data_IF_824020769981
#
_entry.id   IF_824020769981
#
_cell.length_a   1.000
_cell.length_b   1.000
_cell.length_c   1.000
_cell.angle_alpha   90.00
_cell.angle_beta   90.00
_cell.angle_gamma   90.00
#
_symmetry.space_group_name_H-M   'P 1'
#
loop_
_entity.id
_entity.type
_entity.pdbx_description
1 polymer ?
#
# COMPACT_ATOMS: atom_id res chain seq x y z
N UNK A 1 -65.45 -11.03 63.41
CA UNK A 1 -64.45 -11.80 62.75
C UNK A 1 -63.78 -10.93 61.57
N UNK A 2 -62.85 -10.92 60.71
CA UNK A 2 -62.25 -10.56 59.80
C UNK A 2 -62.59 -9.40 58.91
N UNK A 3 -61.31 -8.34 58.80
CA UNK A 3 -61.48 -7.30 57.55
C UNK A 3 -61.20 -8.15 56.20
N UNK A 4 -61.04 -7.40 55.39
CA UNK A 4 -59.61 -7.18 54.43
C UNK A 4 -60.27 -5.69 54.11
N UNK A 5 -58.52 -5.15 54.14
CA UNK A 5 -57.86 -3.97 53.41
C UNK A 5 -58.38 -4.24 52.00
N UNK A 6 -58.92 -2.87 51.40
CA UNK A 6 -58.31 -2.68 50.20
C UNK A 6 -56.98 -1.37 49.69
N UNK A 7 -55.70 -2.32 49.28
CA UNK A 7 -54.55 -1.48 49.35
C UNK A 7 -54.77 -0.98 48.01
N UNK A 8 -54.50 0.38 48.36
CA UNK A 8 -54.31 1.25 47.09
C UNK A 8 -53.13 0.48 46.11
N UNK A 9 -53.40 0.38 44.75
CA UNK A 9 -52.16 -0.36 43.84
C UNK A 9 -51.44 1.37 43.50
N UNK A 10 -50.33 1.12 44.01
CA UNK A 10 -49.18 2.29 43.61
C UNK A 10 -48.73 1.66 41.73
N UNK A 11 -48.88 2.47 40.84
CA UNK A 11 -48.24 2.39 39.57
C UNK A 11 -46.94 1.74 39.56
N UNK A 12 -46.26 0.90 39.12
CA UNK A 12 -45.32 0.46 38.90
C UNK A 12 -44.08 1.20 38.47
N UNK A 13 -43.31 1.53 39.09
CA UNK A 13 -41.77 2.12 38.50
C UNK A 13 -41.49 1.82 36.76
N UNK A 14 -41.15 3.27 36.49
CA UNK A 14 -40.42 2.66 35.35
C UNK A 14 -39.45 1.89 35.14
N UNK A 15 -39.19 1.61 34.45
CA UNK A 15 -37.32 0.27 34.00
C UNK A 15 -36.25 2.39 34.21
N UNK A 16 -35.31 2.01 35.28
CA UNK A 16 -34.37 3.08 35.21
C UNK A 16 -33.33 2.17 34.97
N UNK A 17 -32.76 2.31 33.36
CA UNK A 17 -31.62 1.55 32.99
C UNK A 17 -30.58 1.56 33.44
N UNK A 18 -30.38 0.62 34.24
CA UNK A 18 -29.76 -0.22 34.92
C UNK A 18 -28.33 0.40 34.33
N UNK A 19 -27.06 1.20 34.29
CA UNK A 19 -25.94 1.16 33.71
C UNK A 19 -25.44 -0.14 33.36
N UNK A 20 -25.51 -0.23 32.08
CA UNK A 20 -24.39 -1.45 31.40
C UNK A 20 -22.82 -1.54 31.59
N UNK A 21 -22.33 -2.42 32.18
CA UNK A 21 -21.02 -2.34 32.11
C UNK A 21 -20.44 -3.71 31.33
N UNK A 22 -19.67 -3.32 30.62
CA UNK A 22 -18.77 -4.46 29.51
C UNK A 22 -17.27 -4.67 29.74
N UNK A 23 -16.90 -5.10 29.96
CA UNK A 23 -15.42 -5.41 29.85
C UNK A 23 -14.74 -6.22 28.39
N UNK A 24 -13.37 -5.47 27.84
CA UNK A 24 -13.14 -6.30 26.77
C UNK A 24 -11.56 -6.64 26.95
N UNK A 25 -10.77 -7.56 26.36
CA UNK A 25 -9.60 -7.91 26.74
C UNK A 25 -8.89 -7.81 25.80
N UNK A 26 -7.57 -6.77 25.60
CA UNK A 26 -6.83 -6.68 24.65
C UNK A 26 -5.89 -7.71 24.62
N UNK A 27 -5.87 -9.09 24.45
CA UNK A 27 -4.88 -9.96 24.35
C UNK A 27 -4.29 -9.63 23.15
N UNK A 28 -2.59 -10.02 23.04
CA UNK A 28 -1.53 -9.78 22.04
C UNK A 28 -1.39 -8.83 21.44
N UNK A 29 -1.80 -7.49 21.80
CA UNK A 29 -1.62 -6.05 21.50
C UNK A 29 -1.10 -5.55 22.54
N UNK A 30 -0.08 -4.79 22.10
CA UNK A 30 0.74 -3.35 22.76
C UNK A 30 -0.85 -2.31 23.34
N UNK A 31 -0.98 -2.30 24.30
CA UNK A 31 -2.21 -1.29 24.64
C UNK A 31 -1.22 0.16 24.01
N UNK A 32 -0.55 0.57 23.65
CA UNK A 32 -0.17 1.61 23.40
C UNK A 32 0.12 1.90 21.76
N UNK A 33 -0.25 0.78 21.41
CA UNK A 33 -0.47 0.68 20.11
C UNK A 33 -2.39 0.55 19.48
N UNK A 34 -2.92 0.13 20.55
CA UNK A 34 -4.42 0.67 20.52
C UNK A 34 -4.80 1.75 21.11
N UNK A 35 -4.35 2.40 21.91
CA UNK A 35 -4.56 3.47 23.08
C UNK A 35 -4.14 4.72 22.19
N UNK A 36 -2.75 4.77 21.69
CA UNK A 36 -1.70 5.65 21.17
C UNK A 36 -1.11 6.50 22.16
N UNK A 37 -0.40 7.04 21.41
CA UNK A 37 0.80 7.85 22.75
C UNK A 37 -0.06 8.87 23.23
N UNK A 38 0.04 8.58 24.55
CA UNK A 38 -0.86 9.47 25.68
C UNK A 38 -2.16 9.62 25.84
N UNK A 39 -2.81 8.21 24.99
CA UNK A 39 -4.05 7.64 25.02
C UNK A 39 -4.94 9.12 24.00
N UNK A 40 -4.04 9.13 23.16
CA UNK A 40 -4.54 9.87 22.19
C UNK A 40 -5.80 9.14 21.11
N UNK A 41 -6.02 7.98 21.09
CA UNK A 41 -6.45 7.57 20.13
C UNK A 41 -8.25 6.98 21.43
N UNK A 42 -7.97 6.86 22.56
CA UNK A 42 -9.08 6.94 23.45
C UNK A 42 -9.69 7.80 23.77
N UNK A 43 -8.95 9.02 23.61
CA UNK A 43 -9.80 10.33 23.84
C UNK A 43 -10.70 10.45 22.52
N UNK A 44 -10.22 10.09 21.55
CA UNK A 44 -10.97 10.09 20.07
C UNK A 44 -12.89 8.96 20.65
N UNK A 45 -12.26 8.10 20.78
CA UNK A 45 -13.60 6.89 21.50
C UNK A 45 -14.60 7.79 22.41
N UNK A 46 -13.69 7.76 23.63
CA UNK A 46 -14.35 8.78 24.10
C UNK A 46 -15.49 10.38 23.45
N UNK A 47 -14.73 11.01 22.65
CA UNK A 47 -15.46 12.15 22.13
C UNK A 47 -16.20 11.71 21.04
N UNK A 48 -15.98 10.46 20.12
CA UNK A 48 -17.14 9.84 19.72
C UNK A 48 -18.17 9.60 20.26
N UNK A 49 -18.26 8.89 21.41
CA UNK A 49 -19.18 8.22 22.45
C UNK A 49 -19.14 9.07 24.17
N UNK A 50 -19.41 10.22 23.92
CA UNK A 50 -19.48 11.30 25.05
C UNK A 50 -20.76 10.82 26.24
N UNK A 51 -21.48 9.51 25.94
CA UNK A 51 -22.39 8.73 27.22
C UNK A 51 -21.92 8.15 27.37
N UNK A 52 -20.82 7.35 27.52
CA UNK A 52 -19.98 5.75 27.60
C UNK A 52 -18.45 6.50 28.81
N UNK A 53 -18.24 5.83 29.88
CA UNK A 53 -17.61 6.14 30.50
C UNK A 53 -16.49 4.77 30.36
N UNK A 54 -15.08 5.49 29.58
CA UNK A 54 -14.35 4.43 29.25
C UNK A 54 -13.02 4.05 30.27
N UNK A 55 -12.97 3.27 30.88
CA UNK A 55 -11.53 2.74 31.77
C UNK A 55 -10.70 1.73 31.13
N UNK A 56 -9.74 2.28 31.08
CA UNK A 56 -8.15 0.91 30.84
C UNK A 56 -7.57 0.92 32.18
N UNK A 57 -7.73 -0.24 32.65
CA UNK A 57 -6.47 -1.02 33.57
C UNK A 57 -5.65 -2.13 32.33
N UNK A 58 -4.81 -2.14 32.58
CA UNK A 58 -3.48 -3.25 32.13
C UNK A 58 -3.99 -3.57 30.74
N UNK A 59 -4.17 -5.02 30.40
CA UNK A 59 -5.19 -4.72 28.97
C UNK A 59 -6.67 -4.85 29.16
N UNK A 60 -7.40 -5.04 29.89
CA UNK A 60 -8.84 -4.31 30.29
C UNK A 60 -9.18 -2.76 29.68
N UNK A 61 -10.32 -3.28 29.09
CA UNK A 61 -10.88 -1.74 28.42
C UNK A 61 -12.48 -1.86 29.25
N UNK A 62 -12.92 -1.35 29.98
CA UNK A 62 -14.75 -1.30 30.45
C UNK A 62 -14.95 -0.14 30.31
N UNK A 63 -16.03 -0.41 29.44
CA UNK A 63 -17.03 0.69 28.94
C UNK A 63 -18.17 0.39 30.27
N UNK A 64 -18.65 1.57 30.35
CA UNK A 64 -19.70 1.88 31.43
C UNK A 64 -20.86 2.88 30.88
N UNK A 65 -22.41 2.71 30.91
CA UNK A 65 -23.20 3.61 30.54
C UNK A 65 -24.51 2.84 30.08
N UNK A 66 -25.42 3.71 29.09
CA UNK A 66 -26.69 3.71 28.62
C UNK A 66 -26.47 2.01 27.70
N UNK A 67 -26.96 1.25 27.81
CA UNK A 67 -26.97 -0.12 26.57
C UNK A 67 -26.11 -0.29 25.24
N UNK A 68 -27.19 1.04 24.63
CA UNK A 68 -27.21 1.30 22.87
C UNK A 68 -25.50 1.75 22.73
N UNK A 69 -25.35 2.38 23.67
CA UNK A 69 -24.21 3.65 23.69
C UNK A 69 -23.04 2.57 23.74
N UNK A 70 -23.04 1.61 25.19
CA UNK A 70 -22.06 0.83 25.34
C UNK A 70 -21.95 -0.39 24.39
N UNK A 71 -22.92 -0.31 23.64
CA UNK A 71 -23.05 -1.89 22.36
C UNK A 71 -22.08 -1.03 21.21
N UNK A 72 -22.55 0.28 20.75
CA UNK A 72 -21.88 0.80 19.90
C UNK A 72 -20.30 1.34 19.92
N UNK A 73 -19.67 1.63 21.25
CA UNK A 73 -18.80 1.99 21.43
C UNK A 73 -18.02 0.20 21.49
N UNK A 74 -18.58 -0.68 22.11
CA UNK A 74 -18.05 -1.57 22.01
C UNK A 74 -17.56 -2.03 20.40
N UNK A 75 -18.36 -1.67 19.70
CA UNK A 75 -18.38 -2.14 17.87
C UNK A 75 -17.35 -1.38 17.80
N UNK A 76 -17.05 -0.44 18.02
CA UNK A 76 -15.64 0.62 17.60
C UNK A 76 -14.34 0.23 18.79
N UNK A 77 -14.55 -0.40 19.56
CA UNK A 77 -13.24 -0.48 20.35
C UNK A 77 -12.64 -2.59 19.60
N UNK A 78 -13.99 -2.90 19.68
CA UNK A 78 -13.37 -4.27 18.95
C UNK A 78 -12.71 -3.98 17.75
N UNK A 79 -13.31 -3.19 16.30
CA UNK A 79 -13.17 -3.21 15.81
C UNK A 79 -11.93 -2.42 15.47
N UNK A 80 -11.26 -1.01 15.72
CA UNK A 80 -9.56 -0.76 16.54
C UNK A 80 -8.46 -2.36 17.32
N UNK A 81 -8.87 -2.58 18.00
CA UNK A 81 -8.67 -4.70 18.34
C UNK A 81 -8.17 -5.17 17.15
N UNK A 82 -9.13 -5.28 16.24
CA UNK A 82 -8.90 -5.96 15.19
C UNK A 82 -8.31 -5.44 13.89
N UNK A 83 -8.61 -4.02 13.95
CA UNK A 83 -7.09 -3.38 12.96
C UNK A 83 -5.76 -3.27 13.70
N UNK A 84 -6.15 -3.58 14.72
CA UNK A 84 -4.69 -2.84 15.78
C UNK A 84 -3.66 -4.68 15.72
N UNK A 85 -4.43 -5.63 15.88
CA UNK A 85 -3.90 -7.06 15.69
C UNK A 85 -3.74 -7.31 14.20
N UNK A 86 -4.12 -6.22 13.60
CA UNK A 86 -3.78 -6.50 11.94
C UNK A 86 -2.57 -5.72 11.70
N UNK A 87 -2.39 -5.11 12.50
CA UNK A 87 -0.89 -4.18 12.39
C UNK A 87 -1.21 -3.11 11.54
N UNK A 88 -2.45 -2.38 11.60
CA UNK A 88 -2.58 -1.23 11.08
C UNK A 88 -2.03 -0.28 12.25
N UNK A 89 -1.16 0.86 11.75
CA UNK A 89 -1.10 1.66 12.40
C UNK A 89 -1.88 3.06 12.58
N UNK A 90 -2.90 3.04 13.84
CA UNK A 90 -3.92 3.65 14.10
C UNK A 90 -3.40 5.01 14.56
N UNK A 91 -4.12 5.76 12.82
CA UNK A 91 -4.44 7.66 13.79
C UNK A 91 -5.77 7.99 13.97
N UNK A 92 -5.55 8.67 14.95
CA UNK A 92 -6.70 9.55 15.14
C UNK A 92 -7.52 9.93 13.93
N UNK A 93 -7.65 10.36 12.89
CA UNK A 93 -8.42 10.53 11.86
C UNK A 93 -9.02 8.53 11.33
N UNK A 94 -8.48 7.77 11.65
CA UNK A 94 -9.09 6.34 11.07
C UNK A 94 -9.98 5.67 12.69
N UNK A 95 -10.23 6.54 13.18
CA UNK A 95 -10.92 6.06 14.55
C UNK A 95 -12.02 6.76 14.26
N UNK A 96 -12.35 8.30 13.97
CA UNK A 96 -13.63 8.62 13.73
C UNK A 96 -13.72 8.56 12.00
N UNK A 97 -13.35 7.76 11.41
CA UNK A 97 -13.32 7.17 10.15
C UNK A 97 -14.52 5.67 10.07
N UNK A 98 -13.60 5.07 11.31
CA UNK A 98 -14.56 3.75 11.33
C UNK A 98 -15.95 4.18 12.31
N UNK A 99 -15.87 4.40 13.34
CA UNK A 99 -17.11 5.14 13.89
C UNK A 99 -18.17 5.45 13.02
N UNK A 100 -18.06 6.26 11.66
CA UNK A 100 -18.40 6.79 10.72
C UNK A 100 -19.12 5.61 9.66
N UNK A 101 -18.40 4.78 9.46
CA UNK A 101 -18.69 3.26 8.63
C UNK A 101 -19.77 2.29 9.45
N UNK A 102 -18.77 2.32 10.44
CA UNK A 102 -19.77 1.34 11.73
C UNK A 102 -21.24 1.89 11.85
N UNK A 103 -21.49 3.15 11.61
CA UNK A 103 -22.70 3.72 12.36
C UNK A 103 -23.71 4.33 11.08
N UNK A 104 -22.96 3.93 9.96
CA UNK A 104 -23.71 4.57 8.72
C UNK A 104 -23.84 2.88 8.29
N UNK A 105 -23.37 1.85 7.99
CA UNK A 105 -23.74 0.71 7.12
C UNK A 105 -23.45 -0.76 8.20
N UNK A 106 -22.89 -0.82 9.19
CA UNK A 106 -22.66 -2.16 10.16
C UNK A 106 -21.54 -2.58 9.66
N UNK A 107 -21.01 -2.35 8.59
CA UNK A 107 -19.85 -3.57 8.07
C UNK A 107 -18.31 -2.63 8.72
N UNK A 108 -18.01 -4.19 9.15
CA UNK A 108 -16.45 -3.86 9.98
C UNK A 108 -15.01 -3.08 8.82
N UNK A 109 -14.62 -2.23 8.81
CA UNK A 109 -13.53 -1.75 8.04
C UNK A 109 -12.27 -2.54 7.73
N UNK A 110 -12.21 -3.55 9.10
CA UNK A 110 -10.85 -4.54 8.94
C UNK A 110 -11.37 -5.92 8.77
N UNK A 111 -12.95 -6.20 8.71
CA UNK A 111 -13.06 -7.39 7.10
C UNK A 111 -12.73 -7.07 6.09
N UNK A 112 -12.87 -5.96 5.60
CA UNK A 112 -13.29 -5.22 3.73
C UNK A 112 -11.53 -5.08 3.46
N UNK A 113 -10.42 -5.89 4.34
CA UNK A 113 -9.05 -5.23 4.11
C UNK A 113 -8.12 -7.34 3.79
N UNK A 114 -9.20 -8.04 4.17
CA UNK A 114 -9.03 -9.33 3.46
C UNK A 114 -8.19 -9.95 4.78
N UNK A 115 -7.52 -11.18 5.09
CA UNK A 115 -7.20 -11.93 5.87
C UNK A 115 -5.36 -11.97 5.86
N UNK A 116 -4.51 -11.88 6.76
CA UNK A 116 -3.33 -12.12 7.17
C UNK A 116 -2.62 -12.64 6.06
N UNK A 117 -1.62 -12.22 5.15
CA UNK A 117 -0.81 -13.12 4.39
C UNK A 117 0.89 -13.58 4.55
N UNK A 118 0.93 -13.13 6.19
CA UNK A 118 2.52 -13.81 6.74
C UNK A 118 2.17 -13.28 8.32
N UNK A 119 2.67 -14.32 9.14
CA UNK A 119 3.19 -13.46 10.33
C UNK A 119 4.09 -13.95 10.76
N UNK A 120 5.65 -13.34 10.95
CA UNK A 120 6.60 -13.51 11.22
C UNK A 120 7.60 -12.76 12.34
N UNK A 121 8.22 -13.40 13.04
CA UNK A 121 8.49 -12.33 14.34
C UNK A 121 7.05 -11.05 14.89
N UNK A 122 5.99 -11.22 15.04
CA UNK A 122 4.89 -10.03 15.38
C UNK A 122 4.98 -9.20 14.36
N UNK A 123 5.69 -9.40 13.32
CA UNK A 123 4.93 -8.33 12.00
C UNK A 123 3.96 -9.13 11.15
N UNK A 124 2.91 -8.78 11.23
CA UNK A 124 2.02 -9.14 9.90
C UNK A 124 1.58 -8.07 8.88
N UNK A 125 2.28 -9.74 7.61
CA UNK A 125 1.95 -8.65 6.51
C UNK A 125 0.29 -9.16 5.91
N UNK A 126 -0.37 -7.93 5.17
CA UNK A 126 -1.02 -7.75 4.90
C UNK A 126 -1.56 -6.72 4.32
N UNK A 127 -2.66 -6.67 3.35
CA UNK A 127 -3.16 -5.55 2.37
C UNK A 127 -3.60 -4.90 3.87
N UNK A 128 -3.49 -3.13 3.23
CA UNK A 128 -4.25 -2.12 3.89
C UNK A 128 -4.97 -1.41 3.61
N UNK A 129 -5.51 -1.19 2.28
CA UNK A 129 -6.18 -0.64 1.32
C UNK A 129 -6.60 -1.76 0.63
N UNK A 130 -8.22 -1.01 0.22
CA UNK A 130 -8.58 -2.05 -0.96
C UNK A 130 -7.76 -2.52 -2.35
N UNK A 131 -7.39 -1.30 -2.88
CA UNK A 131 -6.59 -1.83 -3.86
C UNK A 131 -5.33 -2.63 -3.97
N UNK A 132 -4.98 -2.74 -2.68
CA UNK A 132 -3.84 -3.56 -1.93
C UNK A 132 -4.58 -4.91 -2.07
N UNK A 133 -5.83 -5.25 -1.44
CA UNK A 133 -6.26 -6.60 -1.10
C UNK A 133 -6.83 -6.79 -2.64
N UNK A 134 -7.40 -6.16 -3.53
CA UNK A 134 -7.82 -6.50 -4.75
C UNK A 134 -6.73 -7.06 -5.60
N UNK A 135 -5.63 -6.45 -5.67
CA UNK A 135 -4.07 -7.01 -5.75
C UNK A 135 -3.93 -8.27 -5.48
N UNK A 136 -3.70 -8.91 -4.02
CA UNK A 136 -3.49 -9.86 -3.86
C UNK A 136 -4.15 -11.00 -3.79
N UNK A 137 -5.61 -10.83 -3.57
CA UNK A 137 -7.01 -11.56 -4.57
C UNK A 137 -6.46 -11.95 -5.95
N UNK A 138 -6.35 -11.10 -6.48
CA UNK A 138 -5.96 -11.09 -8.01
C UNK A 138 -4.57 -12.12 -8.16
N UNK A 139 -3.58 -12.46 -7.35
CA UNK A 139 -2.47 -12.85 -7.31
C UNK A 139 -2.85 -14.70 -7.00
N UNK A 140 -4.09 -14.47 -6.44
CA UNK A 140 -4.63 -16.19 -6.00
C UNK A 140 -5.03 -17.03 -6.95
N UNK A 141 -6.06 -15.95 -7.61
CA UNK A 141 -7.17 -16.57 -8.77
C UNK A 141 -6.49 -16.60 -10.03
N UNK A 142 -5.11 -15.74 -10.45
CA UNK A 142 -4.88 -15.93 -11.65
C UNK A 142 -3.32 -16.10 -11.89
N UNK A 143 -2.77 -16.50 -13.00
CA UNK A 143 -1.54 -17.48 -13.23
C UNK A 143 -0.15 -16.33 -13.51
N UNK A 144 -0.61 -15.29 -14.14
CA UNK A 144 0.31 -14.06 -14.23
C UNK A 144 -0.45 -12.50 -13.59
N UNK A 145 -0.25 -12.27 -12.87
CA UNK A 145 -0.11 -10.18 -12.03
C UNK A 145 0.68 -9.69 -12.53
N UNK A 146 0.09 -8.60 -12.88
CA UNK A 146 1.11 -7.05 -13.72
C UNK A 146 0.37 -6.23 -12.23
N UNK A 147 1.12 -5.87 -11.43
CA UNK A 147 0.80 -5.19 -9.97
C UNK A 147 1.83 -4.00 -10.61
N UNK A 148 0.48 -2.43 -10.94
CA UNK A 148 1.26 -1.42 -11.73
C UNK A 148 0.87 -0.57 -10.54
N UNK A 149 1.87 0.43 -10.13
CA UNK A 149 1.62 2.17 -9.33
C UNK A 149 2.15 2.11 -9.17
N UNK A 150 2.27 3.47 -8.45
CA UNK A 150 3.42 4.29 -7.74
C UNK A 150 4.53 3.82 -6.79
N UNK A 151 5.45 3.72 -6.45
CA UNK A 151 6.50 3.70 -5.32
C UNK A 151 5.81 3.47 -3.82
N UNK A 152 5.90 2.88 -3.10
CA UNK A 152 4.85 2.54 -1.45
C UNK A 152 3.41 2.01 -1.38
N UNK A 153 3.18 1.78 -2.56
CA UNK A 153 1.51 1.14 -2.51
C UNK A 153 2.05 -0.43 -2.35
N UNK A 154 2.83 -0.53 -2.11
CA UNK A 154 3.64 -1.92 -2.00
C UNK A 154 3.02 -3.21 -2.35
N UNK A 155 3.30 -3.12 -3.96
CA UNK A 155 2.98 -4.15 -5.12
C UNK A 155 4.07 -5.18 -4.93
N UNK A 156 5.47 -4.77 -4.97
CA UNK A 156 6.57 -5.82 -4.73
C UNK A 156 6.26 -6.52 -3.56
N UNK A 157 6.40 -6.39 -2.26
CA UNK A 157 6.81 -6.22 -0.64
C UNK A 157 4.97 -7.18 -0.73
N UNK A 158 3.83 -6.94 -1.01
CA UNK A 158 3.14 -7.82 -1.40
C UNK A 158 3.35 -8.89 -1.96
N UNK A 159 3.38 -8.87 -3.09
CA UNK A 159 4.14 -10.17 -3.91
C UNK A 159 5.20 -10.98 -3.77
N UNK A 160 5.88 -10.62 -2.91
CA UNK A 160 6.65 -11.73 -2.18
C UNK A 160 6.14 -11.99 -0.78
N UNK A 161 5.39 -11.73 -0.23
CA UNK A 161 4.57 -12.23 0.81
C UNK A 161 4.12 -13.02 0.18
N UNK A 162 2.97 -13.06 -0.83
CA UNK A 162 2.16 -14.39 -1.24
C UNK A 162 3.35 -15.71 -1.85
N UNK A 163 4.53 -14.89 -2.50
CA UNK A 163 5.62 -15.90 -3.07
C UNK A 163 6.13 -16.98 -1.52
N UNK A 164 6.13 -16.14 -0.60
CA UNK A 164 6.84 -16.94 0.51
C UNK A 164 5.33 -17.59 0.80
N UNK A 165 4.03 -17.25 1.51
CA UNK A 165 3.23 -17.99 1.63
C UNK A 165 2.88 -19.50 0.67
N UNK A 166 3.23 -18.81 -0.60
CA UNK A 166 3.00 -20.66 -1.38
C UNK A 166 4.15 -21.17 -0.69
N UNK A 167 4.94 -21.05 -0.65
CA UNK A 167 6.49 -21.82 -0.33
C UNK A 167 6.10 -22.60 0.81
N UNK A 168 5.77 -21.98 1.64
CA UNK A 168 5.38 -21.92 3.35
C UNK A 168 4.01 -23.86 3.17
N UNK A 169 3.13 -22.90 2.14
CA UNK A 169 2.02 -24.25 2.01
C UNK A 169 2.60 -25.11 1.20
N UNK A 170 3.59 -25.07 0.34
CA UNK A 170 4.26 -26.09 -0.45
C UNK A 170 3.46 -26.51 -1.67
N UNK A 171 3.18 -25.30 -2.12
CA UNK A 171 2.14 -25.03 -3.10
C UNK A 171 2.66 -24.47 -4.04
N UNK A 172 4.19 -24.11 -4.15
CA UNK A 172 5.36 -23.95 -5.22
C UNK A 172 6.67 -24.70 -4.03
N UNK A 173 7.60 -25.27 -5.19
CA UNK A 173 8.72 -25.94 -4.75
C UNK A 173 9.87 -24.97 -4.44
N UNK A 174 9.77 -23.60 -5.00
CA UNK A 174 10.60 -22.58 -5.45
C UNK A 174 10.17 -20.94 -5.46
N UNK A 175 10.77 -20.02 -5.56
CA UNK A 175 10.72 -18.82 -5.09
C UNK A 175 11.92 -18.26 -6.37
N UNK A 176 11.63 -17.58 -7.11
CA UNK A 176 12.64 -16.55 -8.49
C UNK A 176 11.93 -15.28 -8.26
N UNK A 177 13.19 -14.18 -7.23
CA UNK A 177 13.02 -12.88 -7.12
C UNK A 177 13.93 -12.84 -8.37
N UNK A 178 13.60 -12.12 -9.37
CA UNK A 178 14.33 -11.06 -10.63
C UNK A 178 14.26 -9.50 -10.85
N UNK A 179 15.09 -8.89 -11.53
CA UNK A 179 15.19 -7.42 -11.50
C UNK A 179 15.97 -7.06 -12.94
N UNK A 180 15.38 -6.46 -13.82
CA UNK A 180 16.03 -6.20 -14.57
C UNK A 180 17.69 -5.43 -14.52
N UNK A 181 18.70 -5.20 -15.11
CA UNK A 181 19.79 -4.75 -14.86
C UNK A 181 19.69 -3.53 -15.44
N UNK A 182 19.67 -2.09 -15.26
CA UNK A 182 19.36 -0.98 -15.90
C UNK A 182 20.65 0.24 -15.14
N UNK A 183 21.46 0.53 -15.78
CA UNK A 183 22.53 1.82 -15.73
C UNK A 183 21.70 2.88 -14.86
N UNK A 184 21.14 3.31 -13.64
CA UNK A 184 20.39 4.07 -13.68
C UNK A 184 21.66 5.46 -13.06
N UNK A 185 22.05 5.82 -13.77
CA UNK A 185 23.25 7.35 -13.17
C UNK A 185 24.63 6.93 -13.17
N UNK A 186 25.46 5.47 -12.95
CA UNK A 186 26.54 5.07 -12.97
C UNK A 186 26.80 3.77 -14.03
N UNK A 187 27.32 3.84 -14.87
CA UNK A 187 27.76 2.28 -15.75
C UNK A 187 27.72 1.45 -14.77
N UNK A 188 27.11 0.53 -15.25
CA UNK A 188 28.01 -0.97 -14.56
C UNK A 188 29.64 -1.29 -14.23
N UNK A 189 29.81 -1.09 -15.42
CA UNK A 189 31.03 -0.94 -15.70
C UNK A 189 32.34 -0.37 -14.25
N UNK A 190 31.82 0.74 -13.88
CA UNK A 190 32.81 1.76 -12.76
C UNK A 190 32.83 1.05 -11.63
N UNK A 191 31.50 0.21 -10.83
CA UNK A 191 31.79 -0.38 -9.44
C UNK A 191 33.50 -1.26 -9.63
N UNK A 192 34.19 -1.70 -8.58
CA UNK A 192 35.04 -2.28 -8.80
C UNK A 192 34.77 -3.77 -7.79
N UNK A 193 35.28 -5.05 -8.60
CA UNK A 193 35.29 -6.23 -8.59
C UNK A 193 34.76 -6.84 -9.56
N UNK A 194 34.31 -8.55 -8.76
CA UNK A 194 33.23 -9.27 -10.17
C UNK A 194 32.03 -9.01 -10.74
N UNK A 195 31.92 -9.28 -11.41
CA UNK A 195 30.36 -9.50 -11.76
C UNK A 195 28.87 -9.34 -11.38
N UNK A 196 29.35 -10.03 -10.35
CA UNK A 196 28.27 -10.27 -9.07
C UNK A 196 28.20 -8.98 -7.89
N UNK A 197 29.59 -8.71 -7.71
CA UNK A 197 29.71 -7.50 -7.14
C UNK A 197 28.86 -6.75 -7.57
N UNK A 198 29.49 -6.10 -9.04
CA UNK A 198 28.22 -5.02 -9.21
C UNK A 198 26.80 -5.32 -9.83
N UNK A 199 26.36 -6.14 -9.79
CA UNK A 199 24.93 -6.38 -9.89
C UNK A 199 24.23 -6.72 -7.99
N UNK A 200 24.73 -7.11 -7.08
CA UNK A 200 24.59 -6.66 -5.82
C UNK A 200 23.63 -6.04 -5.53
N UNK A 201 24.17 -4.77 -5.45
CA UNK A 201 23.74 -3.11 -4.86
C UNK A 201 22.18 -3.24 -5.45
N UNK A 202 21.66 -4.01 -6.33
CA UNK A 202 20.41 -3.89 -7.75
C UNK A 202 19.65 -5.03 -7.08
N UNK A 203 19.69 -5.62 -6.56
CA UNK A 203 19.19 -6.94 -5.90
C UNK A 203 18.95 -7.08 -4.02
N UNK A 204 19.93 -5.92 -4.14
CA UNK A 204 19.78 -6.18 -2.28
C UNK A 204 18.88 -5.60 -1.40
N UNK A 205 17.84 -4.97 -1.97
CA UNK A 205 16.41 -4.82 -1.87
C UNK A 205 15.47 -5.84 -1.76
N UNK A 206 15.45 -6.85 -2.61
CA UNK A 206 14.66 -8.28 -2.78
C UNK A 206 15.68 -9.22 -1.33
N UNK A 207 16.59 -8.84 -0.78
CA UNK A 207 17.25 -10.15 -0.30
C UNK A 207 16.68 -9.16 0.74
N UNK A 208 16.76 -8.08 1.77
CA UNK A 208 16.39 -7.37 2.60
C UNK A 208 14.87 -7.66 3.20
N UNK A 209 14.17 -7.32 1.76
CA UNK A 209 12.52 -8.18 2.04
C UNK A 209 12.54 -9.42 2.00
N UNK A 210 13.13 -10.69 1.44
CA UNK A 210 12.92 -12.08 2.02
C UNK A 210 13.18 -12.00 3.47
N UNK A 211 14.40 -11.73 4.04
CA UNK A 211 14.87 -11.51 5.57
C UNK A 211 13.94 -11.18 6.01
N UNK A 212 13.06 -10.29 6.02
CA UNK A 212 11.99 -9.27 7.05
C UNK A 212 10.17 -10.38 6.95
N UNK A 213 10.47 -11.13 5.71
CA UNK A 213 8.76 -12.18 5.30
C UNK A 213 9.88 -13.63 6.35
N UNK A 214 10.75 -14.17 6.77
CA UNK A 214 11.37 -15.51 7.18
C UNK A 214 11.96 -15.06 8.25
N UNK A 215 12.77 -16.10 8.93
CA UNK A 215 13.78 -16.55 9.49
C UNK A 215 15.03 -16.67 8.68
N UNK A 216 15.62 -14.98 9.13
CA UNK A 216 17.18 -14.88 8.41
C UNK A 216 18.30 -15.83 9.04
N UNK A 217 17.96 -16.80 9.64
CA UNK A 217 18.72 -18.41 10.05
C UNK A 217 18.69 -19.75 8.95
N UNK A 218 17.39 -19.29 8.32
CA UNK A 218 16.63 -20.21 7.50
C UNK A 218 17.28 -19.69 5.84
N UNK A 219 17.03 -18.48 5.82
CA UNK A 219 17.00 -17.85 4.28
C UNK A 219 18.58 -17.87 3.87
N UNK A 220 19.51 -18.55 4.30
CA UNK A 220 20.60 -18.67 3.27
C UNK A 220 20.49 -20.06 3.34
N UNK A 221 20.08 -20.54 3.51
CA UNK A 221 19.89 -22.15 3.47
C UNK A 221 19.15 -22.50 2.33
N UNK A 222 17.77 -21.96 2.28
CA UNK A 222 17.05 -21.72 1.05
C UNK A 222 17.59 -21.37 -0.11
N UNK A 223 18.49 -20.40 0.20
CA UNK A 223 19.14 -19.47 -1.07
C UNK A 223 20.45 -20.47 -1.49
N UNK A 224 21.30 -20.77 -0.55
CA UNK A 224 22.33 -22.26 -1.17
C UNK A 224 21.26 -23.67 -1.82
N UNK A 225 20.71 -24.03 -1.35
CA UNK A 225 19.82 -24.89 -1.79
C UNK A 225 19.14 -24.71 -3.42
N UNK A 226 18.92 -23.20 -3.63
CA UNK A 226 18.04 -22.82 -4.89
C UNK A 226 17.10 -23.03 -4.62
N UNK A 227 16.39 -23.13 -3.64
CA UNK A 227 14.87 -22.80 -3.30
C UNK A 227 14.59 -21.42 -3.26
N UNK A 228 15.35 -19.98 -2.86
CA UNK A 228 15.06 -19.23 -3.62
C UNK A 228 15.80 -18.53 -4.17
N UNK A 229 15.93 -18.00 -5.16
CA UNK A 229 16.92 -17.90 -6.44
C UNK A 229 16.47 -16.00 -6.35
N UNK A 230 17.67 -15.56 -5.91
CA UNK A 230 17.83 -13.66 -6.47
C UNK A 230 18.74 -13.78 -7.48
N UNK A 231 18.13 -13.23 -8.60
CA UNK A 231 19.14 -13.07 -9.89
C UNK A 231 18.41 -12.11 -11.25
N UNK A 232 19.56 -11.68 -11.72
CA UNK A 232 19.10 -10.50 -12.63
C UNK A 232 18.54 -11.30 -13.92
N UNK A 233 17.37 -10.60 -14.66
CA UNK A 233 16.49 -10.79 -15.49
C UNK A 233 17.02 -11.51 -16.57
N UNK A 234 18.51 -11.54 -16.80
CA UNK A 234 18.76 -12.28 -17.89
C UNK A 234 19.27 -13.74 -17.41
N UNK A 235 19.25 -14.12 -16.17
CA UNK A 235 19.52 -14.87 -16.08
C UNK A 235 18.26 -16.30 -16.24
N UNK A 236 17.28 -15.61 -16.67
CA UNK A 236 15.69 -16.08 -17.10
C UNK A 236 15.88 -17.19 -18.59
N UNK A 237 16.83 -16.01 -19.11
CA UNK A 237 16.82 -16.78 -20.45
C UNK A 237 17.05 -18.21 -20.79
N UNK A 238 16.55 -18.87 -21.52
CA UNK A 238 16.25 -20.54 -21.98
C UNK A 238 15.75 -21.15 -21.09
N UNK A 239 15.25 -21.27 -19.63
CA UNK A 239 14.67 -21.56 -18.72
C UNK A 239 13.04 -21.92 -18.87
N UNK A 240 12.54 -23.07 -18.70
CA UNK A 240 11.06 -23.11 -18.09
C UNK A 240 10.76 -23.42 -17.07
N UNK A 241 10.35 -22.24 -16.33
CA UNK A 241 10.46 -22.36 -14.74
C UNK A 241 8.98 -23.01 -14.26
N UNK A 242 8.80 -24.44 -13.85
CA UNK A 242 8.38 -24.84 -13.05
C UNK A 242 7.80 -25.24 -11.93
N UNK A 243 6.86 -25.33 -11.14
CA UNK A 243 6.51 -25.54 -9.55
C UNK A 243 7.30 -24.24 -8.65
N UNK A 244 7.18 -22.43 -9.13
CA UNK A 244 7.96 -21.60 -8.89
C UNK A 244 6.75 -20.67 -8.70
N UNK A 245 7.15 -19.64 -7.40
CA UNK A 245 6.54 -18.20 -7.32
C UNK A 245 7.79 -17.57 -8.09
N UNK A 246 7.11 -16.64 -8.99
CA UNK A 246 7.96 -16.08 -9.82
C UNK A 246 7.86 -14.13 -9.89
N UNK A 247 8.51 -13.54 -9.16
CA UNK A 247 8.53 -12.20 -8.94
C UNK A 247 9.30 -11.26 -10.33
N UNK A 248 9.02 -10.47 -11.16
CA UNK A 248 9.92 -9.76 -11.61
C UNK A 248 9.66 -8.17 -11.28
N UNK A 249 10.45 -7.53 -10.72
CA UNK A 249 10.66 -6.35 -10.16
C UNK A 249 10.99 -5.61 -10.71
N UNK A 250 10.73 -3.83 -10.71
CA UNK A 250 11.15 -2.72 -11.85
C UNK A 250 10.65 -2.89 -12.48
N UNK A 251 9.46 -3.97 -13.58
CA UNK A 251 9.35 -4.58 -14.85
C UNK A 251 9.13 -2.80 -15.69
N UNK A 252 8.99 -2.12 -15.48
CA UNK A 252 9.29 -0.72 -16.84
C UNK A 252 10.01 -0.68 -16.83
N UNK A 253 11.33 -0.87 -15.70
CA UNK A 253 12.72 -1.18 -16.83
C UNK A 253 13.04 -1.96 -17.69
N UNK A 254 12.02 -2.99 -18.07
CA UNK A 254 12.38 -3.95 -19.27
C UNK A 254 12.35 -3.33 -20.68
N UNK A 255 12.95 -4.08 -21.81
CA UNK A 255 12.30 -4.17 -22.88
C UNK A 255 11.01 -4.57 -23.55
N UNK A 256 10.29 -4.17 -24.32
CA UNK A 256 9.19 -5.39 -24.79
C UNK A 256 10.05 -7.04 -25.59
N UNK A 257 11.24 -7.02 -26.19
CA UNK A 257 11.84 -8.23 -26.34
C UNK A 257 11.81 -8.87 -24.57
N UNK A 258 12.72 -8.03 -23.98
CA UNK A 258 12.92 -8.72 -22.39
C UNK A 258 11.73 -9.57 -21.69
N UNK A 259 10.59 -8.09 -21.86
CA UNK A 259 8.75 -9.05 -21.53
C UNK A 259 8.82 -10.30 -21.99
N UNK A 260 8.80 -10.07 -23.39
CA UNK A 260 8.53 -11.26 -23.72
C UNK A 260 8.84 -12.86 -23.89
N UNK A 261 10.33 -12.87 -23.48
CA UNK A 261 11.46 -13.14 -23.04
C UNK A 261 11.37 -13.85 -21.65
N UNK A 262 10.80 -13.07 -20.58
CA UNK A 262 10.18 -13.10 -19.06
C UNK A 262 9.39 -14.46 -19.06
N UNK A 263 8.14 -13.30 -19.92
CA UNK A 263 6.68 -14.52 -19.79
C UNK A 263 6.62 -16.00 -20.41
N UNK A 264 7.30 -15.77 -21.37
CA UNK A 264 7.43 -17.12 -22.50
C UNK A 264 8.42 -18.45 -21.43
N UNK A 265 9.10 -17.89 -20.21
CA UNK A 265 9.13 -18.68 -19.25
C UNK A 265 8.61 -19.54 -18.29
N UNK A 266 7.11 -19.54 -18.16
CA UNK A 266 6.24 -20.03 -17.68
C UNK A 266 5.78 -21.22 -17.91
N UNK A 267 6.41 -22.29 -17.01
CA UNK A 267 5.86 -23.63 -16.59
C UNK A 267 4.58 -24.08 -16.00
N UNK A 268 4.54 -25.22 -15.96
CA UNK A 268 2.94 -26.08 -15.11
C UNK A 268 3.97 -25.80 -13.68
N UNK A 269 2.54 -25.18 -13.06
CA UNK A 269 2.40 -25.20 -11.63
C UNK A 269 2.77 -23.47 -11.49
N UNK A 270 3.32 -22.75 -11.89
CA UNK A 270 3.97 -21.39 -11.97
C UNK A 270 3.17 -20.45 -11.77
N UNK A 271 3.18 -19.44 -11.14
CA UNK A 271 2.59 -18.55 -10.97
C UNK A 271 3.85 -17.45 -10.92
N UNK A 272 3.24 -16.28 -11.47
CA UNK A 272 4.31 -14.75 -12.33
C UNK A 272 3.77 -13.59 -11.63
N UNK A 273 4.36 -12.96 -10.77
CA UNK A 273 3.65 -11.76 -10.27
C UNK A 273 5.39 -10.42 -11.36
N UNK A 274 4.64 -9.34 -11.58
CA UNK A 274 5.35 -8.62 -12.37
C UNK A 274 4.69 -6.82 -11.78
N UNK A 275 5.79 -6.29 -11.11
CA UNK A 275 5.56 -5.64 -10.42
C UNK A 275 6.58 -4.24 -11.37
N UNK A 276 5.50 -2.71 -11.11
CA UNK A 276 6.49 -1.86 -11.54
C UNK A 276 5.98 -0.82 -11.77
N UNK A 277 6.26 0.29 -11.86
CA UNK A 277 5.89 1.95 -11.97
C UNK A 277 6.20 2.48 -13.59
N UNK A 278 4.90 2.53 -14.23
CA UNK A 278 5.20 2.71 -15.63
C UNK A 278 5.67 4.41 -15.88
N UNK A 279 5.53 5.84 -14.64
CA UNK A 279 6.18 6.63 -14.64
C UNK A 279 7.92 6.98 -14.44
N UNK A 280 7.95 5.93 -13.60
CA UNK A 280 9.83 5.56 -13.71
C UNK A 280 10.40 4.68 -13.97
N UNK A 281 10.65 5.07 -15.84
CA UNK A 281 11.02 4.36 -16.64
C UNK A 281 12.60 4.84 -16.51
N UNK A 282 13.77 4.58 -16.13
CA UNK A 282 14.89 4.76 -16.75
C UNK A 282 16.02 4.42 -17.41
N UNK A 283 14.74 3.36 -18.58
CA UNK A 283 15.53 2.43 -19.92
C UNK A 283 15.80 3.78 -20.88
N UNK A 284 16.74 3.71 -21.76
CA UNK A 284 17.81 4.77 -22.51
C UNK A 284 16.77 4.12 -24.01
N UNK A 285 15.73 5.57 -24.40
CA UNK A 285 14.86 5.55 -25.47
C UNK A 285 13.04 5.52 -24.75
N UNK A 286 13.18 5.22 -23.65
CA UNK A 286 12.37 5.77 -23.01
C UNK A 286 10.94 4.55 -23.46
N UNK A 287 11.39 3.01 -24.27
CA UNK A 287 10.63 2.38 -24.70
C UNK A 287 10.46 1.41 -23.46
N UNK A 288 9.18 1.27 -22.51
CA UNK A 288 9.50 0.26 -21.69
C UNK A 288 8.14 -0.86 -22.12
N UNK A 289 8.64 -2.08 -21.77
CA UNK A 289 7.99 -3.12 -22.28
C UNK A 289 6.76 -3.12 -21.53
N UNK A 290 6.94 -3.02 -19.91
CA UNK A 290 5.48 -3.02 -19.21
C UNK A 290 4.15 -1.94 -19.92
N UNK A 291 4.66 -0.80 -20.26
CA UNK A 291 4.09 -0.26 -21.07
C UNK A 291 3.15 -0.82 -22.38
N UNK A 292 3.65 -1.54 -22.92
CA UNK A 292 3.58 -2.00 -24.44
C UNK A 292 2.82 -3.24 -23.90
N UNK A 293 3.11 -4.14 -22.70
CA UNK A 293 2.49 -5.81 -22.62
C UNK A 293 0.91 -4.88 -22.29
N UNK A 294 0.96 -4.37 -21.92
CA UNK A 294 -0.38 -3.98 -21.07
C UNK A 294 -1.84 -3.70 -22.34
N UNK A 295 -1.60 -3.73 -23.73
CA UNK A 295 -2.49 -3.09 -25.05
C UNK A 295 -1.99 -4.77 -25.66
N UNK A 296 -1.05 -5.48 -25.77
CA UNK A 296 -1.08 -6.71 -26.01
C UNK A 296 -1.69 -7.90 -25.41
N UNK A 297 -1.91 -8.31 -24.10
CA UNK A 297 -2.60 -9.00 -23.11
C UNK A 297 -3.73 -8.79 -22.65
N UNK A 298 -4.25 -7.58 -23.04
CA UNK A 298 -5.55 -7.26 -22.10
C UNK A 298 -6.56 -7.97 -22.08
N UNK A 299 -7.09 -9.14 -23.18
CA UNK A 299 -7.64 -10.00 -23.33
C UNK A 299 -7.18 -11.23 -23.44
N UNK A 300 -6.03 -11.48 -22.49
CA UNK A 300 -5.80 -12.61 -22.13
C UNK A 300 -6.82 -13.07 -20.86
N UNK A 301 -6.93 -14.34 -21.05
CA UNK A 301 -7.52 -15.44 -19.70
C UNK A 301 -6.51 -15.74 -19.05
N UNK A 302 -6.86 -15.08 -17.95
CA UNK A 302 -5.91 -15.37 -16.54
C UNK A 302 -4.16 -14.87 -16.56
N UNK A 303 -4.52 -13.99 -17.31
CA UNK A 303 -3.17 -12.73 -16.94
C UNK A 303 -4.21 -11.27 -16.41
N UNK A 304 -4.19 -10.98 -15.20
CA UNK A 304 -4.33 -9.57 -14.56
C UNK A 304 -3.70 -8.66 -14.49
N UNK A 305 -4.58 -7.30 -14.60
CA UNK A 305 -3.66 -6.08 -14.17
C UNK A 305 -4.34 -5.12 -13.23
N UNK A 306 -3.37 -5.59 -12.04
CA UNK A 306 -4.26 -4.52 -10.57
C UNK A 306 -3.18 -2.89 -10.94
N UNK A 307 -4.27 -1.82 -10.53
CA UNK A 307 -3.12 -0.92 -10.96
C UNK A 307 -3.74 0.12 -9.65
N UNK A 308 -2.59 -0.02 -9.03
CA UNK A 308 -2.25 0.73 -7.64
C UNK A 308 -2.56 2.50 -7.87
N UNK A 309 -3.09 2.85 -6.83
CA UNK A 309 -2.97 4.43 -7.22
C UNK A 309 -2.32 5.36 -5.96
N UNK A 310 -2.18 6.81 -5.99
CA UNK A 310 -1.56 7.26 -4.80
C UNK A 310 -2.32 6.77 -3.27
N UNK A 311 -3.52 6.60 -3.52
CA UNK A 311 -4.73 5.70 -2.58
C UNK A 311 -4.30 4.78 -1.87
N UNK A 312 -3.50 3.86 -2.77
CA UNK A 312 -2.58 2.93 -2.17
C UNK A 312 -1.33 2.94 -1.57
N UNK A 313 -0.89 4.08 -1.34
CA UNK A 313 0.34 4.17 -0.87
C UNK A 313 0.81 4.31 0.89
N UNK A 314 0.90 3.72 0.90
CA UNK A 314 1.24 3.38 3.05
C UNK A 314 2.63 3.90 3.07
N UNK A 315 2.86 4.41 3.83
CA UNK A 315 4.18 5.24 4.46
C UNK A 315 3.70 5.33 5.49
N UNK A 316 5.48 5.90 6.38
CA UNK A 316 4.73 6.29 7.78
C UNK A 316 4.84 7.49 7.70
N UNK A 317 3.94 8.63 8.48
CA UNK A 317 2.81 9.92 8.69
C UNK A 317 4.14 10.95 7.85
N UNK A 318 5.48 10.54 9.22
CA UNK A 318 6.55 11.67 8.66
C UNK A 318 7.03 11.50 7.05
N UNK A 319 7.30 10.65 6.51
CA UNK A 319 7.83 10.23 5.19
C UNK A 319 6.51 11.35 4.48
N UNK A 320 5.38 10.92 4.39
CA UNK A 320 4.24 12.26 4.01
C UNK A 320 4.19 13.52 3.95
N UNK A 321 4.83 13.63 5.32
CA UNK A 321 4.96 15.48 5.27
C UNK A 321 6.48 16.35 4.47
N UNK A 322 7.53 14.80 4.41
CA UNK A 322 8.63 14.84 3.65
C UNK A 322 8.53 15.30 2.39
N UNK A 323 7.93 14.33 1.30
CA UNK A 323 7.31 14.51 0.70
C UNK A 323 6.75 15.32 -0.06
N UNK A 324 5.41 15.84 0.92
CA UNK A 324 4.35 16.90 0.61
C UNK A 324 5.39 17.91 0.57
N UNK A 325 6.63 18.61 1.69
CA UNK A 325 7.33 19.30 1.91
C UNK A 325 8.27 19.77 0.61
N UNK A 326 8.67 18.61 -0.03
CA UNK A 326 9.45 18.76 -1.06
C UNK A 326 8.35 18.90 -2.32
N UNK A 327 7.34 18.19 -2.74
CA UNK A 327 6.33 18.83 -3.50
C UNK A 327 6.17 20.43 -3.69
N UNK A 328 5.88 21.01 -2.66
CA UNK A 328 5.79 22.14 -2.28
C UNK A 328 6.53 22.95 -3.12
N UNK A 329 7.73 22.72 -2.27
CA UNK A 329 9.02 23.25 -2.96
C UNK A 329 9.59 23.38 -4.76
N UNK A 330 9.16 22.02 -5.16
CA UNK A 330 9.12 21.92 -6.54
C UNK A 330 8.20 22.48 -7.10
N UNK A 331 6.81 22.74 -6.48
CA UNK A 331 5.65 23.52 -7.23
C UNK A 331 5.92 25.12 -7.63
N UNK A 332 6.51 25.50 -6.24
CA UNK A 332 7.17 26.79 -6.07
C UNK A 332 8.21 27.27 -7.23
N UNK A 333 8.99 26.43 -6.94
CA UNK A 333 10.43 26.55 -7.83
C UNK A 333 9.94 26.77 -9.39
N UNK A 334 8.81 25.70 -9.64
CA UNK A 334 8.42 25.36 -10.95
C UNK A 334 7.40 26.61 -11.56
N UNK A 335 6.21 27.05 -10.30
CA UNK A 335 5.68 28.29 -10.79
C UNK A 335 6.85 29.49 -10.66
N UNK A 336 7.85 30.04 -10.20
CA UNK A 336 8.58 30.82 -10.12
C UNK A 336 9.69 31.41 -11.77
N UNK A 337 9.94 29.81 -12.48
CA UNK A 337 10.39 29.16 -13.25
C UNK A 337 9.64 29.95 -14.87
N UNK A 338 8.14 29.27 -14.67
CA UNK A 338 7.29 29.75 -15.54
C UNK A 338 7.27 31.51 -15.18
N UNK A 339 6.82 32.22 -14.48
CA UNK A 339 6.79 33.77 -14.45
C UNK A 339 8.00 34.35 -15.06
N UNK A 340 8.90 33.56 -14.63
CA UNK A 340 10.26 34.24 -15.18
C UNK A 340 10.39 34.02 -16.94
N UNK A 341 9.74 33.03 -17.16
CA UNK A 341 9.69 33.02 -18.94
C UNK A 341 9.04 33.25 -19.63
N UNK A 342 7.41 33.59 -18.89
CA UNK A 342 6.87 34.42 -19.08
C UNK A 342 6.83 36.07 -19.58
N UNK A 343 8.12 36.57 -17.93
CA UNK A 343 8.51 38.44 -18.62
C UNK A 343 9.38 38.13 -19.21
N UNK A 344 10.17 36.88 -19.54
CA UNK A 344 11.11 37.69 -20.78
C UNK A 344 10.50 37.44 -21.92
N UNK A 345 9.52 36.62 -22.34
CA UNK A 345 8.40 36.33 -23.48
C UNK A 345 7.90 37.93 -23.92
N UNK A 346 7.46 38.74 -22.54
CA UNK A 346 6.30 39.64 -22.99
C UNK A 346 7.83 40.75 -22.56
N UNK A 347 9.00 40.97 -22.28
CA UNK A 347 9.83 42.08 -22.87
C UNK A 347 10.67 41.89 -24.11
N UNK A 348 10.74 40.39 -24.88
CA UNK A 348 11.13 40.54 -25.76
C UNK A 348 10.04 40.40 -27.17
N UNK A 349 8.54 40.71 -27.03
CA UNK A 349 7.70 40.94 -27.46
C UNK A 349 7.51 42.72 -27.80
N UNK A 350 7.72 43.27 -26.68
CA UNK A 350 7.74 44.63 -25.80
C UNK A 350 8.98 45.24 -27.29
N UNK A 351 10.03 44.69 -26.98
CA UNK A 351 11.54 45.17 -27.87
C UNK A 351 11.25 44.88 -29.59
N UNK A 352 10.39 43.91 -30.08
CA UNK A 352 10.02 43.24 -31.16
C UNK A 352 8.93 44.13 -31.91
N UNK A 353 8.83 45.01 -30.87
CA UNK A 353 7.06 45.93 -31.50
C UNK A 353 7.90 47.33 -31.51
N UNK A 354 8.98 47.74 -30.50
CA UNK A 354 9.74 49.09 -30.63
C UNK A 354 10.60 48.94 -31.90
N UNK A 355 11.18 48.21 -32.65
CA UNK A 355 11.73 47.94 -33.36
C UNK A 355 11.28 48.00 -34.81
N UNK A 356 9.91 48.11 -34.93
CA UNK A 356 9.19 48.56 -36.02
C UNK A 356 8.32 49.70 -36.01
N UNK A 357 8.97 50.90 -35.93
CA UNK A 357 8.25 51.80 -36.26
C UNK A 357 8.05 52.11 -37.70
N UNK A 358 6.39 51.82 -38.06
CA UNK A 358 5.90 53.16 -39.69
C UNK A 358 5.91 52.11 -40.77
N UNK A 359 4.83 51.12 -41.42
CA UNK A 359 4.68 50.64 -42.51
C UNK A 359 2.74 50.95 -42.85
N UNK A 360 2.33 51.96 -42.31
CA UNK A 360 1.04 53.40 -42.61
C UNK A 360 0.81 54.38 -42.64
N UNK A 361 1.20 54.67 -44.39
CA UNK A 361 0.39 55.59 -44.46
C UNK A 361 1.49 56.40 -45.85
N UNK A 362 1.16 55.02 -46.89
CA UNK A 362 0.75 56.06 -48.20
C UNK A 362 0.52 55.31 -49.85
N UNK A 363 -0.03 56.01 -50.29
CA UNK A 363 -1.32 55.61 -51.52
C UNK A 363 -2.86 55.27 -51.54
N UNK A 364 -3.69 56.44 -51.64
CA UNK A 364 -4.77 56.78 -52.28
C UNK A 364 -4.66 57.96 -53.18
N UNK A 365 -4.13 57.91 -54.15
CA UNK A 365 -4.09 59.42 -55.29
C UNK A 365 -4.06 58.89 -56.40
N UNK A 366 -4.88 59.47 -57.33
CA UNK A 366 -5.02 59.66 -58.50
C UNK A 366 -4.20 59.25 -59.16
N UNK A 367 -3.91 58.51 -61.19
CA UNK A 367 -5.14 58.54 -62.02
C UNK A 367 -5.16 57.12 -62.75
#
# INVERSE_FOLDING_TARGET
>A
MCSPETSRKRASLADDPSPTSVTITADGIAMVQLLGPQDRLLRIVEKEHPSVDVLVRGNEITLSGEQSAVSAARVLVDELLEMTRNGLSIEPADVTASNRVLSASGERPSSALGEAILSTRGKVIRPKTIGQRDYVDAIDVNTIVFGIGPAGTGKTYLAMAKAVQALQRREVSRIILTRPAVEAGERLGFLPGTLTDKIDPYLRPLYDAINEMMDPEIVPKLVASGTIEVAPLAYMRGRTLNDSFVVLDEAQNTTPEQMKMFLTRLGFGTRMVVTGDTTQIDLPGGVSGLRIVGKILDRVDDIHFAHLTSDDVVRHALVGKIVEAYGEYDDKRNAHRLELEQAREFANRADRRRAQPGARGQKRGRS
#
